data_IF_914769663868
#
_entry.id   IF_914769663868
#
_cell.length_a   1.000
_cell.length_b   1.000
_cell.length_c   1.000
_cell.angle_alpha   90.00
_cell.angle_beta   90.00
_cell.angle_gamma   90.00
#
_symmetry.space_group_name_H-M   'P 1'
#
loop_
_entity.id
_entity.type
_entity.pdbx_description
1 polymer ?
#
# COMPACT_ATOMS: atom_id res chain seq x y z
N UNK A 1 6.79 -1.09 14.49
CA UNK A 1 8.20 -0.08 13.84
C UNK A 1 9.59 -0.88 13.95
N UNK A 2 10.42 -1.02 12.99
CA UNK A 2 12.07 -1.23 13.48
C UNK A 2 12.87 -0.25 14.34
N UNK A 3 13.50 -0.70 15.00
CA UNK A 3 14.56 -0.23 16.27
C UNK A 3 15.14 1.00 15.35
N UNK A 4 15.50 0.50 13.81
CA UNK A 4 16.36 1.35 13.02
C UNK A 4 15.56 2.53 12.95
N UNK A 5 14.05 2.44 12.54
CA UNK A 5 12.84 3.15 11.97
C UNK A 5 13.08 4.14 13.41
N UNK A 6 12.94 4.11 14.51
CA UNK A 6 12.68 4.34 15.97
C UNK A 6 13.89 5.77 15.77
N UNK A 7 14.96 4.83 15.62
CA UNK A 7 16.44 6.09 16.07
C UNK A 7 16.53 7.31 15.10
N UNK A 8 15.63 6.83 13.78
CA UNK A 8 15.85 7.76 12.64
C UNK A 8 15.04 8.55 13.01
N UNK A 9 13.58 8.53 13.00
CA UNK A 9 12.46 9.11 13.57
C UNK A 9 12.98 10.58 14.92
N UNK A 10 13.64 9.74 15.83
CA UNK A 10 14.26 10.55 16.82
C UNK A 10 15.31 11.38 16.93
N UNK A 11 16.11 11.49 15.43
CA UNK A 11 17.10 11.94 15.01
C UNK A 11 16.87 13.04 14.14
N UNK A 12 15.97 12.77 13.42
CA UNK A 12 15.41 14.04 12.21
C UNK A 12 14.84 15.05 12.54
N UNK A 13 15.40 16.14 12.16
CA UNK A 13 14.49 17.42 12.00
C UNK A 13 12.75 17.37 11.90
N UNK A 14 12.63 16.96 11.11
CA UNK A 14 11.06 16.84 10.30
C UNK A 14 10.48 15.05 10.35
N UNK A 15 9.54 15.30 10.31
CA UNK A 15 8.88 14.35 10.16
C UNK A 15 7.76 14.71 9.22
N UNK A 16 7.16 13.72 7.88
CA UNK A 16 6.04 14.23 6.97
C UNK A 16 5.68 12.94 7.46
N UNK A 17 3.88 13.21 6.99
CA UNK A 17 2.94 11.87 7.77
C UNK A 17 1.86 12.83 6.65
N UNK A 18 0.92 11.65 6.44
CA UNK A 18 0.00 11.82 5.88
C UNK A 18 -1.34 12.52 6.47
N UNK A 19 -1.44 12.03 7.76
CA UNK A 19 -2.47 12.43 8.65
C UNK A 19 -1.54 12.69 10.56
N UNK A 20 -1.53 13.74 10.95
CA UNK A 20 -0.53 14.38 12.10
C UNK A 20 -0.97 13.75 13.31
N UNK A 21 -2.83 13.45 13.32
CA UNK A 21 -3.61 12.77 14.16
C UNK A 21 -3.50 11.25 14.50
N UNK A 22 -3.42 10.79 12.77
CA UNK A 22 -2.98 9.14 12.91
C UNK A 22 -2.02 8.75 13.47
N UNK A 23 -1.00 9.11 12.78
CA UNK A 23 0.57 9.30 13.39
C UNK A 23 0.94 9.53 15.13
N UNK A 24 0.62 10.90 15.68
CA UNK A 24 0.86 11.49 16.90
C UNK A 24 0.56 9.98 17.76
N UNK A 25 -0.35 9.02 17.93
CA UNK A 25 -0.21 7.88 19.11
C UNK A 25 1.29 7.29 19.03
N UNK A 26 1.15 7.00 17.67
CA UNK A 26 2.17 6.09 17.62
C UNK A 26 3.66 6.74 17.82
N UNK A 27 3.69 7.92 17.66
CA UNK A 27 5.28 8.45 17.82
C UNK A 27 5.49 8.80 19.07
N UNK A 28 3.99 9.03 20.24
CA UNK A 28 4.47 9.11 21.37
C UNK A 28 4.48 7.88 22.38
N UNK A 29 4.19 6.79 21.45
CA UNK A 29 4.50 5.42 22.11
C UNK A 29 5.53 5.08 21.99
N UNK A 30 6.60 5.35 20.95
CA UNK A 30 7.95 5.45 21.04
C UNK A 30 8.51 6.62 21.48
N UNK A 31 8.31 7.85 22.33
CA UNK A 31 8.51 9.05 22.62
C UNK A 31 9.31 9.48 21.99
N UNK A 32 8.80 9.40 20.61
CA UNK A 32 9.02 10.73 19.51
C UNK A 32 8.71 11.99 19.31
N UNK A 33 9.58 13.41 19.66
CA UNK A 33 9.17 14.33 19.95
C UNK A 33 9.42 15.24 18.22
N UNK A 34 10.13 14.45 17.65
CA UNK A 34 10.95 15.10 16.43
C UNK A 34 9.20 16.18 15.61
N UNK A 35 9.05 17.43 15.38
CA UNK A 35 8.06 18.15 14.87
C UNK A 35 7.58 17.35 13.80
N UNK A 36 6.07 17.41 14.07
CA UNK A 36 5.64 16.66 12.21
C UNK A 36 4.94 17.69 11.36
N UNK A 37 4.63 17.46 9.80
CA UNK A 37 4.09 18.39 9.16
C UNK A 37 3.03 16.97 8.52
N UNK A 38 1.97 17.44 8.17
CA UNK A 38 1.34 17.26 7.09
C UNK A 38 1.54 16.99 5.44
N UNK A 39 2.00 15.56 5.22
CA UNK A 39 2.37 15.52 3.50
C UNK A 39 1.48 14.85 2.88
N UNK A 40 0.26 14.77 2.19
CA UNK A 40 -0.74 14.13 1.64
C UNK A 40 -0.77 14.43 -0.13
N UNK A 41 -1.70 13.69 -0.70
CA UNK A 41 -1.90 13.75 -2.05
C UNK A 41 -2.47 15.24 -2.66
N UNK A 42 -3.19 15.59 -1.26
CA UNK A 42 -3.86 16.85 -1.99
C UNK A 42 -3.07 17.90 -2.14
N UNK A 43 -1.68 18.34 -0.53
CA UNK A 43 -0.88 19.30 -0.36
C UNK A 43 0.33 18.74 -1.01
N UNK A 44 1.42 17.37 -1.25
CA UNK A 44 2.12 17.22 -1.98
C UNK A 44 2.84 18.02 -2.87
N UNK A 45 2.74 18.44 -3.80
CA UNK A 45 2.52 19.45 -4.63
C UNK A 45 2.90 21.11 -3.62
N UNK A 46 2.21 21.21 -3.19
CA UNK A 46 2.57 22.75 -2.58
C UNK A 46 3.78 23.53 -1.95
N UNK A 47 3.73 21.24 -1.08
CA UNK A 47 4.80 21.16 -0.52
C UNK A 47 6.51 21.22 -0.35
N UNK A 48 6.27 20.36 -1.73
CA UNK A 48 7.49 19.83 -2.67
C UNK A 48 8.52 20.16 -2.48
N UNK A 49 8.37 22.39 -2.92
CA UNK A 49 9.80 22.70 -3.54
C UNK A 49 10.08 23.41 -1.95
N UNK A 50 9.46 23.38 -0.85
CA UNK A 50 9.84 23.84 0.38
C UNK A 50 10.20 22.59 1.13
N UNK A 51 10.10 21.44 1.05
CA UNK A 51 10.78 20.37 1.63
C UNK A 51 12.14 20.38 1.29
N UNK A 52 11.82 20.23 0.11
CA UNK A 52 13.34 20.01 -1.21
C UNK A 52 14.32 20.94 -0.77
N UNK A 53 13.64 22.47 -0.50
CA UNK A 53 14.86 23.64 0.03
C UNK A 53 14.97 23.15 1.16
N UNK A 54 15.07 22.87 1.94
CA UNK A 54 15.02 22.48 3.28
C UNK A 54 16.36 21.57 3.52
N UNK A 55 16.03 19.95 2.74
CA UNK A 55 16.84 18.82 3.02
C UNK A 55 18.27 19.24 2.07
N UNK A 56 17.97 20.37 1.20
CA UNK A 56 19.45 20.95 0.34
C UNK A 56 20.03 21.89 1.69
N UNK A 57 19.44 22.94 2.49
CA UNK A 57 20.18 23.35 3.46
C UNK A 57 20.67 22.35 4.58
N UNK A 58 20.44 20.82 4.53
CA UNK A 58 21.47 19.94 4.87
C UNK A 58 20.30 19.60 5.93
N UNK A 59 19.14 19.94 6.01
CA UNK A 59 18.50 18.71 7.04
C UNK A 59 17.89 17.47 6.86
N UNK A 60 17.97 16.47 7.60
CA UNK A 60 17.74 15.71 7.41
C UNK A 60 15.74 15.45 7.61
N UNK A 61 15.08 14.38 6.84
CA UNK A 61 13.59 14.87 7.03
C UNK A 61 13.17 13.26 6.73
N UNK A 62 12.29 12.64 7.69
CA UNK A 62 11.85 11.39 7.32
C UNK A 62 10.59 11.58 6.91
N UNK A 63 9.72 10.86 6.51
CA UNK A 63 8.48 10.33 5.86
C UNK A 63 7.76 8.84 6.40
N UNK A 64 6.80 9.44 6.80
CA UNK A 64 5.93 8.05 7.29
C UNK A 64 4.55 7.98 6.56
N UNK A 65 3.69 7.10 6.53
CA UNK A 65 2.53 6.87 6.17
C UNK A 65 1.59 6.18 7.37
N UNK A 66 0.37 6.13 7.23
CA UNK A 66 -0.88 5.88 7.80
C UNK A 66 -0.48 4.26 8.22
N UNK A 67 -0.20 3.61 7.08
CA UNK A 67 -0.08 1.95 6.77
C UNK A 67 1.12 1.71 5.71
N UNK A 68 1.45 0.92 5.85
CA UNK A 68 2.14 0.73 4.87
C UNK A 68 3.75 1.12 5.33
N UNK A 69 4.18 1.24 3.92
CA UNK A 69 5.48 2.13 3.25
C UNK A 69 4.95 2.92 1.99
N UNK A 70 5.80 4.07 2.73
CA UNK A 70 5.52 5.48 1.88
C UNK A 70 5.37 5.33 0.89
N UNK A 71 4.84 5.48 -0.51
CA UNK A 71 5.15 6.04 -1.74
C UNK A 71 4.30 4.57 -2.94
N UNK A 72 4.31 3.78 -1.74
CA UNK A 72 3.80 2.36 -2.38
C UNK A 72 1.74 2.33 -2.27
N UNK A 73 1.30 2.96 -3.38
CA UNK A 73 0.10 3.42 -3.27
C UNK A 73 -0.44 4.77 -2.21
N UNK A 74 0.36 5.20 -1.63
CA UNK A 74 0.55 6.37 -0.69
C UNK A 74 1.25 7.40 -1.32
N UNK A 75 0.67 8.87 -0.31
CA UNK A 75 1.85 9.87 -0.68
C UNK A 75 3.35 9.87 -0.70
N UNK A 76 3.86 10.35 -1.54
CA UNK A 76 5.70 10.63 -1.12
C UNK A 76 6.24 10.04 -3.15
N UNK A 77 6.18 9.69 -3.40
CA UNK A 77 6.35 9.49 -4.74
C UNK A 77 6.84 10.53 -5.78
N UNK A 78 6.18 11.80 -5.40
CA UNK A 78 6.92 13.12 -5.57
C UNK A 78 7.84 14.05 -5.43
N UNK A 79 7.72 13.66 -3.94
CA UNK A 79 9.03 13.39 -3.04
C UNK A 79 10.39 12.94 -3.08
N UNK A 80 10.47 11.73 -3.11
CA UNK A 80 11.36 10.52 -3.66
C UNK A 80 12.22 11.17 -4.89
N UNK A 81 11.38 11.52 -5.84
CA UNK A 81 11.50 11.62 -7.63
C UNK A 81 12.40 13.07 -7.27
N UNK A 82 11.91 13.92 -6.65
CA UNK A 82 12.67 15.35 -6.52
C UNK A 82 13.79 15.04 -5.86
N UNK A 83 13.90 14.30 -4.71
CA UNK A 83 14.76 14.36 -4.18
C UNK A 83 16.28 13.57 -5.30
N UNK A 84 15.81 12.48 -6.00
CA UNK A 84 16.86 11.81 -6.99
C UNK A 84 17.23 12.82 -7.49
N UNK A 85 16.60 13.71 -8.45
CA UNK A 85 16.75 14.69 -9.37
C UNK A 85 17.80 15.72 -8.68
N UNK A 86 17.43 16.35 -7.17
CA UNK A 86 18.71 16.99 -7.03
C UNK A 86 19.86 16.10 -6.17
N UNK A 87 19.75 15.68 -6.58
CA UNK A 87 21.16 14.40 -5.56
C UNK A 87 20.66 14.41 -4.14
N UNK A 88 20.01 14.27 -3.46
CA UNK A 88 19.28 14.31 -2.57
C UNK A 88 19.46 12.83 -2.01
N UNK A 89 20.50 12.27 -0.93
CA UNK A 89 20.01 11.03 -0.61
C UNK A 89 18.79 10.58 -0.11
N UNK A 90 18.10 9.37 -0.26
CA UNK A 90 16.84 8.61 -0.74
C UNK A 90 17.32 7.36 0.31
N UNK A 91 16.91 7.23 1.67
CA UNK A 91 17.17 5.46 2.44
C UNK A 91 15.75 5.40 2.42
N UNK A 92 15.37 4.37 2.01
CA UNK A 92 14.30 3.31 2.34
C UNK A 92 14.29 2.47 3.19
N UNK A 93 14.14 2.93 4.78
CA UNK A 93 13.84 1.55 5.77
C UNK A 93 13.00 0.27 5.32
N UNK A 94 13.67 -1.05 5.99
CA UNK A 94 12.63 -1.47 5.77
C UNK A 94 11.77 -1.59 7.16
N UNK A 95 10.45 -1.58 6.58
CA UNK A 95 9.21 -1.80 7.30
C UNK A 95 8.06 -2.58 6.44
N UNK A 96 6.73 -2.19 7.90
CA UNK A 96 5.79 -3.14 7.49
C UNK A 96 4.92 -2.87 5.90
N UNK A 97 4.45 -3.80 5.36
CA UNK A 97 3.93 -3.86 3.60
C UNK A 97 3.10 -4.76 3.57
N UNK A 98 1.38 -4.40 3.33
CA UNK A 98 0.66 -5.26 3.54
C UNK A 98 0.90 -6.54 2.33
N UNK A 99 1.28 -6.10 1.12
CA UNK A 99 1.22 -7.04 -0.10
C UNK A 99 2.23 -8.34 0.04
N UNK A 100 3.50 -7.63 0.16
CA UNK A 100 4.42 -8.78 0.55
C UNK A 100 3.91 -10.40 1.64
N UNK A 101 3.58 -9.95 2.81
CA UNK A 101 2.90 -11.62 3.93
C UNK A 101 1.24 -11.69 2.90
N UNK A 102 0.81 -10.99 1.82
CA UNK A 102 -0.24 -11.13 1.97
C UNK A 102 -0.09 -12.36 0.32
N UNK A 103 1.25 -12.24 -0.50
CA UNK A 103 1.90 -12.78 -1.84
C UNK A 103 2.69 -13.67 -0.93
N UNK A 104 3.09 -14.21 0.35
CA UNK A 104 3.77 -15.39 0.64
C UNK A 104 2.81 -16.05 1.36
N UNK A 105 1.39 -15.64 2.21
CA UNK A 105 0.45 -16.51 2.75
C UNK A 105 -0.20 -16.89 1.72
N UNK A 106 -0.39 -16.62 0.53
CA UNK A 106 -1.36 -16.87 -0.80
C UNK A 106 -0.95 -18.17 -1.06
N UNK A 107 0.40 -18.60 -1.05
CA UNK A 107 0.91 -20.38 -1.30
C UNK A 107 0.66 -19.84 -2.88
N UNK A 108 0.76 -19.29 -3.41
CA UNK A 108 0.91 -18.66 -5.47
C UNK A 108 2.69 -18.32 -5.46
N UNK A 109 2.76 -18.84 -6.71
CA UNK A 109 3.96 -18.51 -7.00
C UNK A 109 4.83 -17.10 -6.92
N UNK A 110 5.78 -16.47 -5.99
CA UNK A 110 5.73 -15.23 -5.30
C UNK A 110 7.59 -14.76 -5.90
N UNK A 111 8.13 -15.50 -7.29
CA UNK A 111 8.99 -15.41 -7.82
C UNK A 111 9.50 -13.92 -8.53
N UNK A 112 8.33 -14.23 -9.30
CA UNK A 112 7.60 -13.28 -10.53
C UNK A 112 6.07 -12.87 -10.13
N UNK A 113 6.10 -11.52 -10.00
CA UNK A 113 4.60 -11.26 -9.54
C UNK A 113 4.34 -9.44 -9.80
N UNK A 114 3.25 -9.19 -10.08
CA UNK A 114 3.38 -7.79 -11.16
C UNK A 114 2.05 -7.26 -9.64
N UNK A 115 2.49 -5.88 -9.09
CA UNK A 115 1.75 -5.24 -8.14
C UNK A 115 0.93 -4.08 -8.73
N UNK A 116 -0.53 -4.40 -8.69
CA UNK A 116 -1.38 -2.99 -9.42
C UNK A 116 -1.99 -2.17 -8.25
N UNK A 117 -1.45 -2.35 -6.86
CA UNK A 117 -2.42 -1.38 -6.34
C UNK A 117 -4.01 -1.48 -6.11
N UNK A 118 -4.49 -0.15 -6.08
CA UNK A 118 -6.05 0.19 -6.38
C UNK A 118 -6.63 -0.09 -8.15
N UNK A 119 -7.23 -0.76 -8.20
CA UNK A 119 -7.36 -0.71 -9.69
C UNK A 119 -8.58 0.62 -9.88
N UNK A 120 -8.64 1.42 -11.16
CA UNK A 120 -9.52 2.69 -11.03
C UNK A 120 -10.86 2.37 -11.19
N UNK A 121 -11.59 3.63 -10.14
CA UNK A 121 -12.66 3.40 -9.43
C UNK A 121 -13.97 2.97 -10.48
N UNK A 122 -13.24 4.05 -12.12
CA UNK A 122 -14.63 4.11 -13.05
C UNK A 122 -13.79 4.25 -14.24
N UNK A 123 -13.26 5.27 -14.87
CA UNK A 123 -12.59 5.71 -15.94
C UNK A 123 -11.29 4.93 -16.01
N UNK A 124 -11.39 3.62 -16.91
CA UNK A 124 -9.81 2.91 -16.92
C UNK A 124 -10.13 1.69 -16.86
N UNK A 125 -11.39 1.22 -15.55
CA UNK A 125 -10.94 -0.16 -14.96
C UNK A 125 -10.87 -1.00 -15.95
N UNK A 126 -12.05 -1.06 -16.98
CA UNK A 126 -12.09 -2.35 -17.51
C UNK A 126 -11.33 -2.23 -18.70
N UNK A 127 -10.62 -1.40 -19.32
CA UNK A 127 -9.03 -1.59 -20.22
C UNK A 127 -7.95 -1.96 -19.50
N UNK A 128 -7.83 -1.85 -18.16
CA UNK A 128 -7.03 -2.14 -17.31
C UNK A 128 -7.53 -3.64 -17.04
N UNK A 129 -8.08 -4.06 -16.57
CA UNK A 129 -8.38 -5.43 -17.24
C UNK A 129 -8.47 -6.42 -17.82
N UNK A 130 -8.69 -5.78 -18.68
CA UNK A 130 -8.82 -6.21 -20.11
C UNK A 130 -7.00 -6.80 -20.46
N UNK A 131 -6.08 -5.24 -20.64
CA UNK A 131 -4.61 -5.60 -19.98
C UNK A 131 -4.15 -6.82 -19.71
N UNK A 132 -4.43 -6.46 -18.05
CA UNK A 132 -4.54 -8.21 -17.78
C UNK A 132 -4.83 -9.43 -17.66
N UNK A 133 -5.27 -9.33 -18.64
CA UNK A 133 -5.69 -11.18 -18.93
C UNK A 133 -4.97 -11.57 -19.26
N UNK A 134 -3.73 -10.38 -20.28
CA UNK A 134 -2.38 -11.23 -20.98
C UNK A 134 -1.15 -11.35 -20.03
N UNK A 135 -1.20 -10.78 -18.50
CA UNK A 135 -0.34 -11.45 -17.55
C UNK A 135 -0.68 -12.71 -17.01
N UNK A 136 1.05 -13.72 -16.94
CA UNK A 136 1.18 -14.68 -16.64
C UNK A 136 2.01 -15.01 -15.51
N UNK A 137 2.37 -13.72 -14.75
CA UNK A 137 2.58 -14.09 -12.98
C UNK A 137 1.15 -13.96 -12.70
N UNK A 138 1.48 -14.23 -11.11
CA UNK A 138 0.97 -13.54 -9.78
C UNK A 138 0.56 -11.97 -9.59
N UNK A 139 -0.49 -11.82 -9.66
CA UNK A 139 -1.24 -10.49 -9.36
C UNK A 139 -1.59 -10.20 -8.34
N UNK A 140 -1.49 -8.86 -8.07
CA UNK A 140 -1.76 -8.18 -6.87
C UNK A 140 -2.51 -7.01 -6.58
N UNK A 141 -3.70 -7.03 -5.76
CA UNK A 141 -4.07 -5.75 -6.01
C UNK A 141 -4.38 -5.43 -4.39
N UNK A 142 -4.34 -4.21 -4.56
CA UNK A 142 -5.47 -3.55 -2.72
C UNK A 142 -6.67 -3.48 -3.37
N UNK A 143 -7.14 -3.65 -2.48
CA UNK A 143 -9.01 -3.29 -2.36
C UNK A 143 -9.72 -2.47 -0.89
N UNK A 144 -11.19 -1.87 -1.51
CA UNK A 144 -11.65 -0.90 -0.44
C UNK A 144 -12.58 -2.17 -0.45
N UNK A 145 -13.03 -2.82 0.96
CA UNK A 145 -14.00 -3.58 1.54
C UNK A 145 -15.08 -3.23 0.71
N UNK A 146 -15.53 -2.07 0.64
CA UNK A 146 -16.87 -1.73 0.05
C UNK A 146 -17.19 -2.16 -1.60
N UNK A 147 -15.95 -2.43 -2.01
CA UNK A 147 -15.74 -3.31 -3.53
C UNK A 147 -15.63 -4.21 -3.50
N UNK A 148 -15.21 -5.00 -2.74
CA UNK A 148 -14.42 -6.26 -2.85
C UNK A 148 -15.15 -7.37 -3.43
N UNK A 149 -16.41 -7.52 -3.23
CA UNK A 149 -17.83 -8.44 -4.05
C UNK A 149 -17.85 -8.20 -5.32
N UNK A 150 -18.00 -6.92 -5.42
CA UNK A 150 -17.65 -6.33 -6.99
C UNK A 150 -16.74 -6.18 -7.67
N UNK A 151 -15.45 -6.31 -7.64
CA UNK A 151 -14.11 -6.87 -7.95
C UNK A 151 -13.94 -8.16 -8.45
N UNK A 152 -14.41 -8.93 -7.34
CA UNK A 152 -14.37 -10.26 -7.63
C UNK A 152 -15.17 -10.69 -8.40
N UNK A 153 -16.38 -10.51 -8.85
CA UNK A 153 -16.92 -10.74 -9.91
C UNK A 153 -16.85 -9.95 -11.11
N UNK A 154 -16.41 -8.90 -11.02
CA UNK A 154 -15.20 -8.31 -12.42
C UNK A 154 -14.38 -9.37 -12.75
N UNK A 155 -13.48 -9.70 -11.67
CA UNK A 155 -12.35 -11.10 -12.12
C UNK A 155 -12.92 -12.85 -12.62
N UNK A 156 -14.09 -12.83 -11.76
CA UNK A 156 -14.33 -14.09 -12.52
C UNK A 156 -15.21 -13.90 -13.90
N UNK A 157 -15.45 -12.65 -14.53
CA UNK A 157 -15.99 -12.94 -15.77
C UNK A 157 -14.44 -11.98 -16.77
N UNK A 158 -13.49 -11.22 -16.11
CA UNK A 158 -12.36 -11.26 -16.77
C UNK A 158 -11.31 -12.35 -17.02
N UNK A 159 -11.40 -12.92 -15.83
CA UNK A 159 -9.93 -14.00 -15.86
C UNK A 159 -10.66 -15.37 -15.64
N UNK A 160 -12.09 -15.52 -15.87
CA UNK A 160 -12.61 -17.00 -15.71
C UNK A 160 -12.97 -17.69 -14.17
N UNK A 161 -13.64 -18.08 -13.80
CA UNK A 161 -14.27 -18.52 -12.30
C UNK A 161 -13.27 -19.03 -11.59
N UNK A 162 -12.97 -20.48 -12.23
CA UNK A 162 -12.03 -20.81 -11.65
C UNK A 162 -10.55 -20.72 -11.62
N UNK A 163 -9.91 -19.78 -11.94
CA UNK A 163 -8.76 -19.07 -11.44
C UNK A 163 -8.51 -18.98 -10.05
N UNK A 164 -7.55 -19.29 -9.50
CA UNK A 164 -7.04 -19.21 -7.82
C UNK A 164 -6.54 -17.72 -7.43
N UNK A 165 -7.53 -17.24 -6.20
CA UNK A 165 -7.51 -16.21 -5.92
C UNK A 165 -7.01 -16.39 -4.07
N UNK A 166 -6.72 -15.28 -3.55
CA UNK A 166 -6.02 -15.09 -2.21
C UNK A 166 -6.65 -14.07 -1.94
N UNK A 167 -7.33 -14.09 -0.76
CA UNK A 167 -8.30 -12.46 -0.30
C UNK A 167 -7.85 -12.71 1.02
N UNK A 168 -6.96 -11.78 1.52
CA UNK A 168 -6.21 -10.98 2.72
C UNK A 168 -6.69 -10.05 3.20
N UNK A 169 -7.77 -10.26 4.38
CA UNK A 169 -8.64 -8.81 5.08
C UNK A 169 -7.21 -8.46 6.53
N UNK A 170 -7.05 -7.64 6.93
CA UNK A 170 -7.00 -7.23 8.32
C UNK A 170 -6.00 -7.66 8.47
N UNK A 171 -4.93 -8.00 7.62
CA UNK A 171 -3.20 -8.33 8.16
C UNK A 171 -2.76 -8.51 9.29
N UNK A 172 -2.31 -8.78 10.12
CA UNK A 172 -1.35 -8.61 11.53
C UNK A 172 -2.55 -7.80 12.24
N UNK A 173 -3.73 -7.79 12.02
CA UNK A 173 -4.46 -7.14 13.28
C UNK A 173 -5.70 -8.53 13.36
N UNK A 174 -6.01 -8.04 14.97
CA UNK A 174 -7.13 -8.52 15.57
C UNK A 174 -7.83 -9.33 14.44
N UNK A 175 -8.44 -9.31 13.77
CA UNK A 175 -9.38 -9.60 12.67
C UNK A 175 -9.17 -10.19 11.47
N UNK A 176 -7.90 -10.51 11.66
CA UNK A 176 -7.36 -11.23 9.77
C UNK A 176 -7.89 -12.32 9.79
N UNK A 177 -8.48 -12.41 8.50
CA UNK A 177 -8.55 -13.65 7.92
C UNK A 177 -8.27 -13.97 6.43
N UNK A 178 -7.37 -14.76 5.83
CA UNK A 178 -6.89 -15.45 4.87
C UNK A 178 -8.17 -15.96 4.00
N UNK A 179 -9.08 -15.76 3.15
CA UNK A 179 -9.52 -16.94 2.27
C UNK A 179 -8.97 -17.17 0.57
N UNK A 180 -8.99 -18.51 0.38
CA UNK A 180 -8.55 -19.04 -0.33
C UNK A 180 -9.65 -19.86 -1.41
N UNK A 181 -9.35 -19.87 -2.47
CA UNK A 181 -9.84 -21.25 -3.62
C UNK A 181 -10.33 -20.51 -5.01
N UNK A 182 -10.94 -20.95 -5.58
CA UNK A 182 -11.44 -20.44 -7.05
C UNK A 182 -12.06 -19.00 -6.99
N UNK A 183 -11.71 -18.53 -7.47
CA UNK A 183 -12.65 -17.14 -8.04
C UNK A 183 -13.65 -16.84 -7.45
N UNK A 184 -14.66 -18.20 -7.95
CA UNK A 184 -16.13 -18.15 -8.14
C UNK A 184 -16.31 -18.02 -6.48
N UNK A 185 -15.92 -19.27 -5.48
CA UNK A 185 -15.64 -19.90 -4.27
C UNK A 185 -15.42 -18.94 -3.37
N UNK A 186 -15.00 -17.92 -3.59
CA UNK A 186 -14.10 -16.40 -3.38
C UNK A 186 -15.08 -15.80 -3.01
N UNK A 187 -15.88 -15.27 -4.52
CA UNK A 187 -16.98 -14.43 -4.45
C UNK A 187 -17.51 -14.69 -3.64
N UNK A 188 -18.85 -15.97 -3.66
CA UNK A 188 -19.46 -16.95 -3.47
C UNK A 188 -19.50 -16.29 -1.57
N UNK A 189 -18.50 -16.19 -1.06
CA UNK A 189 -18.12 -16.77 0.91
C UNK A 189 -18.29 -15.19 0.68
N UNK A 190 -18.31 -13.88 -0.24
CA UNK A 190 -17.98 -12.64 0.38
C UNK A 190 -19.35 -12.02 0.02
N UNK A 191 -20.35 -13.29 -0.95
CA UNK A 191 -21.41 -12.04 -1.31
C UNK A 191 -22.35 -11.32 -0.39
N UNK A 192 -22.67 -12.03 0.85
CA UNK A 192 -23.96 -11.97 1.88
C UNK A 192 -22.95 -11.25 3.67
N UNK A 193 -21.49 -10.62 3.26
CA UNK A 193 -20.94 -10.23 4.70
C UNK A 193 -20.70 -9.00 4.41
N UNK A 194 -20.98 -8.26 5.17
CA UNK A 194 -20.01 -6.67 5.54
C UNK A 194 -18.89 -6.82 6.10
N UNK A 195 -18.17 -6.51 4.95
CA UNK A 195 -17.10 -6.63 4.72
C UNK A 195 -16.37 -5.33 5.25
N UNK A 196 -15.29 -5.67 6.86
CA UNK A 196 -14.59 -3.92 6.87
C UNK A 196 -12.54 -4.17 7.10
N UNK A 197 -12.26 -3.12 7.35
CA UNK A 197 -10.47 -3.23 7.11
C UNK A 197 -10.03 -3.39 5.71
N UNK A 198 -8.60 -3.33 5.73
CA UNK A 198 -7.71 -3.17 4.25
C UNK A 198 -7.72 -4.67 4.13
N UNK A 199 -7.72 -4.63 2.57
CA UNK A 199 -7.94 -6.19 1.76
C UNK A 199 -6.78 -5.90 1.04
N UNK A 200 -6.25 -7.09 0.71
CA UNK A 200 -5.23 -7.16 -0.68
C UNK A 200 -5.59 -8.58 -1.32
N UNK A 201 -5.92 -8.13 -2.46
CA UNK A 201 -6.26 -9.57 -3.12
C UNK A 201 -4.88 -10.32 -4.19
N UNK A 202 -4.41 -11.55 -4.07
CA UNK A 202 -3.63 -12.24 -4.61
C UNK A 202 -4.38 -13.04 -5.76
N UNK A 203 -4.16 -12.78 -7.36
CA UNK A 203 -4.78 -13.45 -8.34
C UNK A 203 -3.42 -14.38 -8.29
N UNK A 204 -3.64 -16.05 -8.71
CA UNK A 204 -2.59 -16.57 -8.96
C UNK A 204 -1.83 -16.10 -10.82
N UNK A 205 -0.59 -17.35 -10.83
CA UNK A 205 -0.15 -17.24 -11.95
C UNK A 205 -1.18 -18.00 -13.15
N UNK A 206 -1.23 -17.58 -14.51
CA UNK A 206 -2.17 -18.89 -15.33
C UNK A 206 -0.90 -20.07 -14.93
#
# INVERSE_FOLDING_TARGET
MTFRAVKVLKSVQLILCEDTRTSRPLLNHYEITTPLQSHHLFNEHQTLNYIVERLLSGEDIALITDAGTPAISDPGFLLVRECVRNNIEVSCLPGATAFVPALVSSGFPCEKFCFEGFLPHKKGRQSRLEFLKTETRTIIFYESPHRLYKTLLQFCETFGEERLVSVSREISKKFEEITRGTLKEVAEHFAEKNVKGEIVIVLSAE
#
